data_IF_813767502650
#
_entry.id   IF_813767502650
#
_cell.length_a   1.000
_cell.length_b   1.000
_cell.length_c   1.000
_cell.angle_alpha   90.00
_cell.angle_beta   90.00
_cell.angle_gamma   90.00
#
_symmetry.space_group_name_H-M   'P 1'
#
loop_
_entity.id
_entity.type
_entity.pdbx_description
1 polymer ?
#
# COMPACT_ATOMS: atom_id res chain seq x y z
N UNK A 1 44.75 -43.19 4.58
CA UNK A 1 44.17 -42.57 6.07
C UNK A 1 43.24 -41.51 5.96
N UNK A 2 42.16 -40.91 6.35
CA UNK A 2 41.61 -39.62 6.21
C UNK A 2 41.58 -38.87 5.52
N UNK A 3 40.45 -37.70 4.65
CA UNK A 3 39.28 -37.39 5.39
C UNK A 3 38.24 -37.05 4.16
N UNK A 4 37.00 -37.03 4.43
CA UNK A 4 36.36 -36.89 3.89
C UNK A 4 35.84 -35.34 4.39
N UNK A 5 35.29 -34.07 3.37
CA UNK A 5 35.40 -32.95 3.71
C UNK A 5 33.77 -32.38 2.73
N UNK A 6 32.59 -32.40 3.30
CA UNK A 6 31.55 -31.67 2.67
C UNK A 6 31.49 -29.74 3.01
N UNK A 7 31.02 -29.13 2.46
CA UNK A 7 30.77 -27.74 2.52
C UNK A 7 29.09 -27.28 1.34
N UNK A 8 27.92 -27.04 1.80
CA UNK A 8 26.84 -25.98 1.33
C UNK A 8 27.11 -24.87 1.28
N UNK A 9 27.24 -23.97 -0.13
CA UNK A 9 26.34 -22.71 0.38
C UNK A 9 25.92 -22.08 -1.16
N UNK A 10 24.77 -21.67 -1.67
CA UNK A 10 24.44 -20.92 -1.80
C UNK A 10 25.23 -19.71 -2.94
N UNK A 11 24.65 -20.06 -4.19
CA UNK A 11 24.34 -18.40 -5.36
C UNK A 11 25.92 -17.58 -5.18
N UNK A 12 25.96 -17.86 -6.75
CA UNK A 12 27.29 -16.53 -7.70
C UNK A 12 26.48 -16.84 -9.09
N UNK A 13 25.19 -16.63 -9.93
CA UNK A 13 25.19 -16.59 -11.08
C UNK A 13 26.73 -16.66 -11.69
N UNK A 14 26.77 -17.05 -13.05
CA UNK A 14 27.86 -17.11 -14.38
C UNK A 14 27.48 -18.19 -15.30
N UNK A 15 27.65 -17.63 -16.64
CA UNK A 15 27.16 -18.38 -17.26
C UNK A 15 27.73 -19.69 -17.93
N UNK A 16 27.08 -20.07 -18.84
CA UNK A 16 27.88 -21.55 -19.68
C UNK A 16 28.74 -21.01 -20.92
N UNK A 17 29.74 -21.46 -19.77
CA UNK A 17 31.54 -21.43 -20.37
C UNK A 17 31.94 -22.65 -20.16
N UNK A 18 32.39 -22.91 -21.56
CA UNK A 18 33.19 -24.43 -22.17
C UNK A 18 33.35 -25.06 -20.56
N UNK A 19 32.93 -26.56 -20.71
CA UNK A 19 33.47 -27.70 -19.72
C UNK A 19 35.31 -27.37 -19.96
N UNK A 20 35.72 -26.61 -18.74
CA UNK A 20 37.23 -26.90 -18.78
C UNK A 20 37.55 -27.74 -17.76
N UNK A 21 37.98 -28.99 -18.57
CA UNK A 21 37.93 -30.18 -17.88
C UNK A 21 39.51 -30.46 -17.41
N UNK A 22 39.45 -29.15 -16.40
CA UNK A 22 40.42 -28.61 -15.24
C UNK A 22 40.43 -29.91 -14.09
N UNK A 23 40.50 -31.48 -14.35
CA UNK A 23 40.56 -31.69 -13.41
C UNK A 23 41.44 -32.78 -13.47
N UNK A 24 42.30 -33.09 -12.59
CA UNK A 24 43.72 -33.49 -12.53
C UNK A 24 43.78 -35.16 -12.67
N UNK A 25 42.45 -35.75 -13.20
CA UNK A 25 42.58 -37.33 -13.75
C UNK A 25 43.03 -37.63 -15.07
N UNK A 26 43.57 -36.96 -15.68
CA UNK A 26 44.32 -37.49 -17.08
C UNK A 26 45.59 -36.82 -17.80
N UNK A 27 46.75 -37.37 -17.75
CA UNK A 27 48.03 -36.45 -18.26
C UNK A 27 47.99 -37.49 -19.39
N UNK A 28 48.23 -36.86 -20.59
CA UNK A 28 48.90 -36.99 -21.93
C UNK A 28 50.38 -37.35 -21.37
N UNK A 29 50.81 -38.49 -22.39
CA UNK A 29 52.30 -38.15 -22.08
C UNK A 29 53.21 -37.29 -22.55
N UNK A 30 54.07 -36.62 -22.45
CA UNK A 30 55.14 -35.53 -22.90
C UNK A 30 54.06 -34.34 -22.86
N UNK A 31 53.36 -33.79 -22.24
CA UNK A 31 52.33 -32.86 -22.06
C UNK A 31 51.39 -31.96 -23.28
N UNK A 32 51.06 -32.83 -23.96
CA UNK A 32 50.16 -33.06 -25.13
C UNK A 32 49.14 -32.71 -24.68
N UNK A 33 47.96 -31.54 -25.57
CA UNK A 33 46.47 -30.87 -24.88
C UNK A 33 45.70 -32.18 -25.49
N UNK A 34 44.86 -32.77 -24.44
CA UNK A 34 44.27 -33.79 -25.29
C UNK A 34 42.80 -32.94 -25.51
N UNK A 35 42.31 -33.99 -26.41
CA UNK A 35 40.84 -33.09 -27.33
C UNK A 35 40.16 -34.36 -27.06
N UNK A 36 38.81 -34.32 -26.66
CA UNK A 36 37.45 -34.60 -26.34
C UNK A 36 36.19 -33.97 -27.52
N UNK A 37 35.62 -35.46 -28.37
CA UNK A 37 34.78 -35.60 -29.55
C UNK A 37 33.47 -36.48 -28.82
N UNK A 38 32.46 -35.40 -28.18
CA UNK A 38 31.25 -36.50 -28.33
C UNK A 38 30.42 -36.28 -28.95
N UNK A 39 29.36 -37.32 -29.57
CA UNK A 39 28.63 -37.42 -30.73
C UNK A 39 27.29 -38.11 -29.60
N UNK A 40 26.36 -37.06 -29.97
CA UNK A 40 24.63 -37.76 -29.25
C UNK A 40 24.29 -37.90 -30.51
N UNK A 41 23.94 -39.36 -30.45
CA UNK A 41 22.86 -40.08 -31.24
C UNK A 41 21.91 -40.39 -31.04
N UNK A 42 20.67 -39.76 -31.17
CA UNK A 42 19.40 -39.75 -30.71
C UNK A 42 18.71 -41.13 -30.63
N UNK A 43 19.80 -41.95 -30.48
CA UNK A 43 18.92 -43.45 -30.37
C UNK A 43 20.33 -44.21 -29.72
N UNK A 44 20.28 -44.28 -28.20
CA UNK A 44 21.09 -45.57 -27.21
C UNK A 44 21.86 -45.59 -26.45
N UNK A 45 23.18 -44.62 -26.82
CA UNK A 45 24.02 -44.19 -25.98
C UNK A 45 25.37 -42.83 -26.41
N UNK A 46 24.92 -41.89 -26.07
CA UNK A 46 25.96 -41.19 -25.77
C UNK A 46 27.54 -41.77 -26.12
N UNK A 47 28.42 -41.59 -27.10
CA UNK A 47 29.67 -42.18 -26.72
C UNK A 47 30.64 -40.47 -27.32
N UNK A 48 31.58 -40.77 -26.46
CA UNK A 48 32.88 -40.31 -26.17
C UNK A 48 34.41 -40.39 -26.32
N UNK A 49 35.00 -39.85 -27.76
CA UNK A 49 36.39 -40.63 -27.73
C UNK A 49 37.38 -39.50 -26.82
N UNK A 50 38.46 -39.87 -26.24
CA UNK A 50 39.23 -38.85 -26.25
C UNK A 50 40.41 -39.62 -27.14
N UNK A 51 41.37 -38.92 -27.52
CA UNK A 51 41.84 -39.09 -28.32
C UNK A 51 43.73 -37.48 -28.05
N UNK A 52 44.59 -38.45 -27.84
CA UNK A 52 46.14 -38.01 -27.57
C UNK A 52 46.47 -37.42 -29.21
N UNK A 53 47.48 -36.96 -29.68
CA UNK A 53 47.83 -36.37 -30.73
C UNK A 53 48.28 -37.35 -31.30
N UNK A 54 48.78 -38.65 -30.45
CA UNK A 54 49.64 -39.51 -31.51
C UNK A 54 48.69 -41.15 -31.39
N UNK A 55 47.62 -41.07 -31.60
CA UNK A 55 46.72 -41.92 -31.98
C UNK A 55 46.48 -43.03 -31.33
N UNK A 56 46.49 -42.93 -30.16
CA UNK A 56 45.72 -43.61 -28.85
C UNK A 56 44.11 -43.53 -29.13
N UNK A 57 43.68 -44.12 -29.62
CA UNK A 57 42.16 -44.25 -29.25
C UNK A 57 41.64 -45.38 -27.98
N UNK A 58 41.42 -44.68 -27.01
CA UNK A 58 40.55 -45.32 -25.91
C UNK A 58 39.22 -45.41 -25.86
N UNK A 59 38.51 -46.50 -26.89
CA UNK A 59 37.23 -46.71 -26.92
C UNK A 59 36.87 -47.13 -25.36
N UNK A 60 36.57 -46.50 -24.60
CA UNK A 60 36.26 -46.58 -23.24
C UNK A 60 34.54 -46.34 -23.41
N UNK A 61 34.04 -48.18 -23.96
CA UNK A 61 32.59 -47.90 -23.20
C UNK A 61 32.46 -47.52 -22.12
N UNK A 62 31.68 -46.48 -21.57
CA UNK A 62 31.05 -46.16 -20.28
C UNK A 62 30.28 -47.39 -19.76
N UNK A 63 30.89 -47.64 -18.53
CA UNK A 63 30.08 -48.83 -17.56
C UNK A 63 28.53 -48.67 -17.85
N UNK A 64 27.97 -49.96 -18.82
CA UNK A 64 26.71 -49.89 -19.04
C UNK A 64 26.22 -50.42 -17.57
N UNK A 65 25.89 -49.71 -16.61
CA UNK A 65 25.20 -50.46 -16.22
C UNK A 65 24.10 -51.75 -16.17
N UNK A 66 24.18 -52.76 -15.83
CA UNK A 66 23.48 -53.71 -16.29
C UNK A 66 21.99 -53.17 -16.00
N UNK A 67 20.96 -52.83 -17.40
CA UNK A 67 20.14 -53.07 -17.47
C UNK A 67 19.31 -54.71 -16.77
N UNK A 68 19.28 -54.68 -15.57
CA UNK A 68 18.63 -56.03 -15.05
C UNK A 68 17.84 -55.29 -13.89
N UNK A 69 16.19 -55.83 -13.84
CA UNK A 69 15.29 -55.86 -13.22
C UNK A 69 15.64 -54.70 -11.93
N UNK A 70 14.75 -53.62 -12.06
CA UNK A 70 13.92 -52.98 -10.63
C UNK A 70 14.88 -51.88 -9.89
N UNK A 71 14.97 -50.81 -10.77
CA UNK A 71 15.50 -49.59 -10.02
C UNK A 71 14.58 -48.46 -10.61
N UNK A 72 13.64 -48.25 -9.36
CA UNK A 72 12.65 -47.14 -9.37
C UNK A 72 13.73 -46.03 -8.72
N UNK A 73 14.64 -45.98 -9.50
CA UNK A 73 15.50 -44.50 -9.21
C UNK A 73 15.26 -44.02 -10.50
N UNK A 74 14.27 -42.81 -9.56
CA UNK A 74 13.47 -41.64 -10.98
C UNK A 74 14.90 -40.80 -11.09
N UNK A 75 14.58 -40.60 -12.74
CA UNK A 75 15.31 -39.87 -13.28
C UNK A 75 15.66 -38.14 -12.72
N UNK A 76 16.88 -37.93 -11.99
CA UNK A 76 16.93 -37.10 -11.01
C UNK A 76 17.07 -35.98 -12.05
N UNK A 77 17.82 -35.88 -13.04
CA UNK A 77 17.72 -34.70 -14.01
C UNK A 77 16.43 -34.27 -14.52
N UNK A 78 15.61 -34.76 -14.70
CA UNK A 78 14.15 -34.90 -14.92
C UNK A 78 13.57 -34.30 -14.13
N UNK A 79 13.78 -34.54 -13.11
CA UNK A 79 12.61 -33.70 -11.66
C UNK A 79 13.43 -32.72 -11.36
N UNK A 80 15.12 -32.69 -11.41
CA UNK A 80 15.37 -30.56 -11.25
C UNK A 80 15.19 -30.44 -12.55
N UNK A 81 14.82 -30.17 -13.28
CA UNK A 81 14.70 -29.90 -14.67
C UNK A 81 12.68 -29.45 -14.43
N UNK A 82 11.80 -30.05 -14.63
CA UNK A 82 10.41 -29.49 -13.86
C UNK A 82 10.54 -28.82 -12.75
N UNK A 83 11.34 -28.73 -11.66
CA UNK A 83 11.73 -27.94 -10.51
C UNK A 83 12.03 -27.24 -10.66
N UNK A 84 12.77 -26.74 -11.40
CA UNK A 84 13.40 -25.12 -12.05
C UNK A 84 12.18 -24.54 -13.34
N UNK A 85 11.49 -25.52 -13.95
CA UNK A 85 10.27 -24.93 -14.80
C UNK A 85 9.46 -24.03 -13.87
N UNK A 86 8.97 -24.73 -12.92
CA UNK A 86 7.61 -24.29 -11.73
C UNK A 86 8.30 -23.30 -11.08
N UNK A 87 9.51 -23.14 -10.04
CA UNK A 87 10.05 -21.91 -9.81
C UNK A 87 10.08 -20.89 -11.04
N UNK A 88 10.11 -20.94 -12.17
CA UNK A 88 10.53 -20.13 -13.49
C UNK A 88 8.93 -19.36 -13.09
N UNK A 89 8.04 -20.55 -13.30
CA UNK A 89 6.70 -20.06 -13.14
C UNK A 89 6.35 -19.40 -11.85
N UNK A 90 6.15 -19.37 -11.03
CA UNK A 90 6.24 -18.94 -10.30
C UNK A 90 6.66 -17.74 -9.67
N UNK A 91 8.08 -17.44 -10.12
CA UNK A 91 9.09 -16.28 -9.72
C UNK A 91 8.15 -15.02 -10.95
N UNK A 92 7.81 -15.65 -12.10
CA UNK A 92 6.85 -14.83 -12.93
C UNK A 92 5.61 -14.46 -12.50
N UNK A 93 4.78 -14.82 -11.92
CA UNK A 93 3.44 -14.99 -10.97
C UNK A 93 3.95 -13.65 -10.20
N UNK A 94 4.86 -14.26 -9.12
CA UNK A 94 4.91 -13.36 -8.52
C UNK A 94 5.19 -11.64 -8.77
N UNK A 95 6.32 -12.15 -9.47
CA UNK A 95 6.42 -10.52 -10.82
C UNK A 95 5.46 -10.03 -10.81
N UNK A 96 4.15 -10.84 -11.21
CA UNK A 96 2.77 -9.94 -12.05
C UNK A 96 2.21 -9.30 -10.36
N UNK A 97 2.36 -10.09 -9.70
CA UNK A 97 1.86 -9.76 -8.43
C UNK A 97 2.58 -8.44 -7.97
N UNK A 98 3.57 -8.20 -7.94
CA UNK A 98 4.46 -7.57 -7.26
C UNK A 98 4.15 -6.32 -7.99
N UNK A 99 4.16 -6.59 -9.19
CA UNK A 99 3.82 -5.26 -10.38
C UNK A 99 2.21 -4.44 -10.11
N UNK A 100 1.19 -5.51 -10.09
CA UNK A 100 -0.20 -5.35 -9.65
C UNK A 100 -0.40 -4.63 -8.36
N UNK A 101 0.02 -4.91 -7.42
CA UNK A 101 0.33 -4.10 -5.67
C UNK A 101 0.83 -3.03 -6.52
N UNK A 102 1.91 -3.05 -6.46
CA UNK A 102 2.51 -1.18 -6.93
C UNK A 102 1.85 -0.43 -7.88
N UNK A 103 1.04 -1.13 -8.84
CA UNK A 103 0.04 -0.23 -9.14
C UNK A 103 -1.66 0.51 -8.87
N UNK A 104 -1.56 -0.44 -7.67
CA UNK A 104 -2.43 0.12 -6.93
C UNK A 104 -1.95 0.80 -5.68
N UNK A 105 -0.77 0.76 -4.94
CA UNK A 105 -0.11 1.73 -4.32
C UNK A 105 -0.27 2.95 -4.82
N UNK A 106 -0.06 2.80 -6.67
CA UNK A 106 0.19 4.40 -7.27
C UNK A 106 -1.10 5.17 -7.56
N UNK A 107 -2.33 4.25 -7.40
CA UNK A 107 -3.78 4.37 -7.28
C UNK A 107 -3.73 5.12 -6.49
N UNK A 108 -3.72 4.73 -4.94
CA UNK A 108 -4.67 5.23 -3.54
C UNK A 108 -3.14 6.51 -3.52
N UNK A 109 -2.22 6.25 -3.98
CA UNK A 109 -1.55 7.53 -3.73
C UNK A 109 -1.98 8.63 -4.58
N UNK A 110 -2.33 8.71 -5.96
CA UNK A 110 -3.26 9.80 -6.31
C UNK A 110 -4.73 10.02 -6.29
N UNK A 111 -5.62 8.98 -5.55
CA UNK A 111 -6.74 9.29 -4.81
C UNK A 111 -6.36 10.15 -3.45
N UNK A 112 -5.04 9.51 -2.67
CA UNK A 112 -5.24 10.51 -1.47
C UNK A 112 -4.64 11.77 -2.02
N UNK A 113 -3.72 11.95 -3.00
CA UNK A 113 -3.39 13.40 -3.24
C UNK A 113 -4.26 14.28 -3.59
N UNK A 114 -5.76 13.30 -4.38
CA UNK A 114 -7.23 14.68 -4.59
C UNK A 114 -7.71 14.89 -3.34
N UNK A 115 -7.65 13.33 -2.55
CA UNK A 115 -8.20 14.26 -1.48
C UNK A 115 -7.48 15.50 -0.79
N UNK A 116 -6.40 15.48 -0.43
CA UNK A 116 -5.99 16.56 -0.03
C UNK A 116 -5.79 17.75 -0.54
N UNK A 117 -6.25 17.99 -1.63
CA UNK A 117 -6.27 19.02 -2.93
C UNK A 117 -7.74 19.54 -2.41
N UNK A 118 -8.64 18.50 -2.53
CA UNK A 118 -10.13 19.05 -1.93
C UNK A 118 -10.37 19.83 -0.44
N UNK A 119 -9.43 18.84 0.22
CA UNK A 119 -9.34 19.36 1.71
C UNK A 119 -8.61 21.02 1.42
N UNK A 120 -7.70 20.73 1.22
CA UNK A 120 -7.27 22.28 1.41
C UNK A 120 -7.99 23.55 0.72
N UNK A 121 -8.44 23.33 -0.41
CA UNK A 121 -9.91 24.04 -1.22
C UNK A 121 -11.04 24.20 -0.25
N UNK A 122 -11.54 23.53 0.09
CA UNK A 122 -12.20 23.32 0.80
C UNK A 122 -12.07 24.64 2.30
N UNK A 123 -10.57 24.30 3.03
CA UNK A 123 -9.90 25.19 3.91
C UNK A 123 -10.06 26.60 3.44
N UNK A 124 -9.51 27.02 1.69
CA UNK A 124 -9.46 27.80 1.03
C UNK A 124 -10.81 29.14 1.31
N UNK A 125 -11.87 27.79 0.47
CA UNK A 125 -13.15 28.01 0.55
C UNK A 125 -13.26 29.09 2.20
N UNK A 126 -13.56 28.51 3.09
CA UNK A 126 -13.90 28.83 4.86
C UNK A 126 -13.49 30.13 4.53
N UNK A 127 -11.66 29.88 4.23
CA UNK A 127 -10.99 31.05 4.80
C UNK A 127 -11.74 32.31 3.78
N UNK A 128 -11.82 32.25 2.76
CA UNK A 128 -12.66 33.13 1.96
C UNK A 128 -14.41 33.47 2.18
N UNK A 129 -14.88 32.82 2.59
CA UNK A 129 -16.07 32.96 3.61
C UNK A 129 -16.05 33.75 4.65
N UNK A 130 -15.00 33.14 5.83
CA UNK A 130 -14.80 34.22 6.90
C UNK A 130 -14.01 35.14 6.50
N UNK A 131 -13.38 36.08 5.51
CA UNK A 131 -13.01 36.94 5.12
C UNK A 131 -14.06 37.85 4.66
N UNK A 132 -14.54 37.13 3.53
CA UNK A 132 -15.96 37.84 3.14
C UNK A 132 -17.12 38.31 3.90
N UNK A 133 -17.22 37.20 5.44
CA UNK A 133 -17.97 37.92 6.51
C UNK A 133 -17.36 39.19 6.75
N UNK A 134 -16.10 39.32 7.88
CA UNK A 134 -15.47 40.23 8.27
C UNK A 134 -15.56 41.30 7.26
N UNK A 135 -15.59 41.57 6.40
CA UNK A 135 -15.61 42.48 5.25
C UNK A 135 -17.45 43.06 5.02
N UNK A 136 -18.23 42.53 5.37
CA UNK A 136 -19.50 42.85 5.84
C UNK A 136 -19.94 42.87 6.60
N UNK A 137 -20.74 44.24 7.37
CA UNK A 137 -20.57 45.13 8.69
C UNK A 137 -21.58 44.35 9.39
N UNK A 138 -22.52 43.27 8.68
CA UNK A 138 -23.13 42.26 9.56
C UNK A 138 -22.93 40.93 9.66
N UNK A 139 -21.84 40.33 9.14
CA UNK A 139 -21.23 38.97 9.66
C UNK A 139 -19.92 39.53 10.01
N UNK A 140 -19.46 40.61 10.50
CA UNK A 140 -18.50 41.42 11.37
C UNK A 140 -19.50 41.26 12.67
N UNK A 141 -19.33 40.02 13.31
CA UNK A 141 -20.67 39.96 14.61
C UNK A 141 -19.59 40.81 15.42
N UNK A 142 -20.41 41.99 15.61
CA UNK A 142 -20.40 42.34 17.22
C UNK A 142 -20.60 41.34 18.14
N UNK A 143 -19.05 41.24 18.96
CA UNK A 143 -18.73 39.63 19.48
C UNK A 143 -20.43 40.00 20.84
N UNK A 144 -21.06 39.26 20.34
CA UNK A 144 -22.63 39.08 21.64
C UNK A 144 -21.88 38.71 22.53
N UNK A 145 -21.89 39.19 23.49
CA UNK A 145 -21.58 38.86 24.74
C UNK A 145 -22.42 37.86 25.43
N UNK A 146 -22.25 36.88 25.60
CA UNK A 146 -23.39 36.39 26.31
C UNK A 146 -23.80 36.51 27.22
N UNK A 147 -25.12 36.54 27.75
CA UNK A 147 -26.10 37.45 28.91
C UNK A 147 -26.47 36.60 30.04
N UNK A 148 -26.34 35.31 29.52
CA UNK A 148 -26.60 34.60 30.45
C UNK A 148 -28.13 33.47 30.14
N UNK A 149 -28.34 32.44 30.68
CA UNK A 149 -29.42 32.01 30.77
C UNK A 149 -30.85 32.33 30.98
N UNK A 150 -31.91 32.52 30.71
CA UNK A 150 -33.24 33.37 31.25
C UNK A 150 -33.76 32.61 31.45
N UNK A 151 -34.92 32.55 32.21
CA UNK A 151 -36.73 31.69 32.05
C UNK A 151 -37.18 32.24 31.30
N UNK A 152 -37.71 31.56 29.82
CA UNK A 152 -39.09 31.85 29.37
C UNK A 152 -39.99 31.85 29.72
N UNK A 153 -41.10 32.33 29.28
CA UNK A 153 -42.66 32.14 29.61
C UNK A 153 -43.37 32.39 28.54
N UNK A 154 -44.94 32.12 28.54
CA UNK A 154 -45.77 32.57 27.61
C UNK A 154 -45.86 33.69 26.83
N UNK A 155 -45.57 34.92 27.49
CA UNK A 155 -45.47 36.45 27.26
C UNK A 155 -44.02 36.72 26.03
N UNK A 156 -42.98 35.84 26.25
CA UNK A 156 -41.86 35.85 25.98
C UNK A 156 -40.82 37.11 26.09
N UNK A 157 -39.90 36.69 26.53
CA UNK A 157 -38.55 37.30 27.24
C UNK A 157 -37.83 38.26 25.64
N UNK A 158 -38.37 37.33 24.59
CA UNK A 158 -37.53 37.79 23.62
C UNK A 158 -38.71 38.08 22.08
N UNK A 159 -39.51 38.99 22.40
CA UNK A 159 -41.23 38.88 21.72
C UNK A 159 -41.10 39.40 20.42
N UNK A 160 -40.02 40.25 19.64
CA UNK A 160 -40.47 40.47 18.49
C UNK A 160 -40.43 40.11 17.69
N UNK A 161 -39.76 38.94 16.90
CA UNK A 161 -39.43 37.78 16.08
C UNK A 161 -38.73 36.33 16.78
N UNK A 162 -38.99 35.55 15.62
CA UNK A 162 -39.40 33.95 15.64
C UNK A 162 -38.45 33.23 14.44
N UNK A 163 -38.21 32.37 14.71
CA UNK A 163 -37.22 31.29 13.48
C UNK A 163 -37.01 29.85 13.87
N UNK A 164 -37.28 29.07 13.15
CA UNK A 164 -36.96 27.95 13.50
C UNK A 164 -36.23 26.88 12.49
N UNK A 165 -35.29 26.09 12.60
CA UNK A 165 -34.64 24.94 12.36
C UNK A 165 -34.17 23.76 13.07
N UNK A 166 -34.08 22.94 12.25
CA UNK A 166 -33.36 21.63 12.72
C UNK A 166 -32.00 21.62 13.27
N UNK A 167 -31.52 22.71 12.51
CA UNK A 167 -29.55 22.45 12.34
C UNK A 167 -29.39 24.22 12.89
N UNK A 168 -30.29 24.02 13.71
CA UNK A 168 -29.86 25.77 14.29
C UNK A 168 -28.88 26.29 15.20
N UNK A 169 -27.90 27.04 15.05
CA UNK A 169 -26.68 27.45 15.42
C UNK A 169 -26.95 28.92 16.25
N UNK A 170 -26.26 29.11 17.05
CA UNK A 170 -26.35 30.64 17.65
C UNK A 170 -25.49 31.43 16.99
N UNK A 171 -25.06 30.93 16.08
CA UNK A 171 -24.13 31.74 14.75
C UNK A 171 -25.38 32.06 13.65
N UNK A 172 -26.21 30.96 13.51
CA UNK A 172 -27.52 31.81 12.71
C UNK A 172 -28.40 32.39 12.93
N UNK A 173 -28.49 31.87 14.38
CA UNK A 173 -29.93 32.77 14.72
C UNK A 173 -29.24 34.09 15.27
N UNK A 174 -28.39 34.90 15.07
CA UNK A 174 -27.42 35.77 15.26
C UNK A 174 -27.65 36.53 13.91
N UNK A 175 -27.18 35.54 12.97
CA UNK A 175 -26.96 36.35 11.17
C UNK A 175 -28.59 36.33 10.74
N UNK A 176 -29.65 35.93 11.74
CA UNK A 176 -31.16 35.76 11.21
C UNK A 176 -31.64 37.05 11.56
N UNK A 177 -31.44 37.25 12.74
CA UNK A 177 -31.63 38.53 13.60
C UNK A 177 -30.70 39.75 13.79
N UNK A 178 -29.64 39.66 13.14
CA UNK A 178 -28.75 40.83 12.90
C UNK A 178 -28.77 42.69 13.52
N UNK A 179 -30.71 42.39 13.01
CA UNK A 179 -30.95 44.15 13.45
C UNK A 179 -31.34 44.51 14.53
N UNK A 180 -31.48 42.93 15.59
CA UNK A 180 -32.24 43.08 17.20
C UNK A 180 -30.86 43.25 17.67
N UNK A 181 -31.23 43.89 19.01
CA UNK A 181 -29.95 44.13 20.05
C UNK A 181 -30.00 42.55 21.11
N UNK A 182 -30.90 41.88 21.19
CA UNK A 182 -31.12 40.60 21.77
C UNK A 182 -31.73 39.38 20.81
N UNK A 183 -30.63 38.08 20.92
CA UNK A 183 -31.30 37.15 20.57
C UNK A 183 -30.90 35.93 21.15
N UNK A 184 -31.84 34.95 21.29
CA UNK A 184 -31.76 33.58 22.14
C UNK A 184 -31.97 32.64 21.56
N UNK A 185 -31.37 31.20 21.82
CA UNK A 185 -31.61 29.72 21.18
C UNK A 185 -32.72 29.27 22.55
N UNK A 186 -33.62 28.73 22.15
CA UNK A 186 -34.78 28.18 22.75
C UNK A 186 -34.65 26.26 22.83
N UNK A 187 -34.24 25.37 22.95
CA UNK A 187 -34.62 23.84 22.73
C UNK A 187 -33.71 23.31 21.77
N UNK A 188 -33.12 24.27 21.41
CA UNK A 188 -31.51 24.17 20.20
C UNK A 188 -31.95 24.04 18.51
N UNK A 189 -33.31 24.60 18.77
CA UNK A 189 -34.27 24.65 17.04
C UNK A 189 -34.48 26.15 17.26
N UNK A 190 -34.93 26.69 18.35
CA UNK A 190 -35.95 27.60 17.93
C UNK A 190 -34.91 28.66 18.50
N UNK A 191 -35.55 29.90 18.08
CA UNK A 191 -34.21 31.12 17.61
C UNK A 191 -35.03 32.62 18.16
N UNK A 192 -35.14 33.26 18.94
CA UNK A 192 -35.83 34.11 19.91
C UNK A 192 -35.51 35.63 19.17
N UNK A 193 -35.86 36.93 19.11
CA UNK A 193 -35.22 38.15 19.39
C UNK A 193 -36.01 39.32 19.48
N UNK A 194 -35.11 40.23 19.95
CA UNK A 194 -35.81 41.12 20.85
C UNK A 194 -34.72 42.58 20.93
N UNK A 195 -35.34 43.50 21.08
CA UNK A 195 -34.43 44.85 21.33
C UNK A 195 -33.98 45.14 23.45
N UNK A 196 -35.07 44.50 24.25
CA UNK A 196 -34.61 44.35 25.11
C UNK A 196 -35.33 42.81 26.03
N UNK A 197 -34.83 42.21 27.00
CA UNK A 197 -35.74 41.40 27.69
C UNK A 197 -36.55 41.94 28.41
N UNK A 198 -38.15 41.17 27.76
CA UNK A 198 -39.30 41.90 28.68
C UNK A 198 -39.44 41.38 29.55
N UNK A 199 -40.35 41.98 30.60
CA UNK A 199 -41.05 40.77 31.85
C UNK A 199 -39.84 40.54 32.91
N UNK A 200 -38.87 41.55 33.06
CA UNK A 200 -37.76 41.36 34.00
C UNK A 200 -37.48 39.48 34.47
N UNK A 201 -36.89 38.95 33.45
CA UNK A 201 -36.99 37.45 33.31
C UNK A 201 -35.83 37.01 34.31
N UNK A 202 -36.08 35.85 34.89
CA UNK A 202 -35.06 35.94 36.15
C UNK A 202 -34.12 35.03 35.52
N UNK A 203 -32.80 35.26 35.51
CA UNK A 203 -31.52 34.56 35.22
C UNK A 203 -31.40 33.46 36.04
N UNK A 204 -31.16 32.45 35.64
CA UNK A 204 -30.84 30.80 36.11
C UNK A 204 -29.04 30.53 35.44
N UNK A 205 -28.73 29.32 36.65
CA UNK A 205 -27.21 28.70 36.02
C UNK A 205 -27.51 27.96 34.73
N UNK A 206 -26.61 28.25 34.09
CA UNK A 206 -26.47 28.48 32.26
C UNK A 206 -26.32 26.72 31.93
N UNK A 207 -26.26 26.16 32.78
CA UNK A 207 -26.72 24.42 32.89
C UNK A 207 -28.37 24.47 32.15
N UNK A 208 -29.10 25.31 32.56
CA UNK A 208 -30.56 25.08 32.51
C UNK A 208 -31.05 25.23 31.19
N UNK A 209 -30.08 25.84 30.55
CA UNK A 209 -29.61 26.11 28.84
C UNK A 209 -28.91 25.40 28.67
N UNK A 210 -28.40 23.81 28.51
CA UNK A 210 -27.72 23.22 27.98
C UNK A 210 -28.19 22.59 26.40
N UNK A 211 -29.73 22.58 26.65
CA UNK A 211 -30.32 22.02 25.44
C UNK A 211 -30.72 22.63 24.83
N UNK A 212 -30.51 24.43 24.61
CA UNK A 212 -30.17 25.44 23.75
C UNK A 212 -29.20 25.27 22.53
#
# INVERSE_FOLDING_TARGET
>A
MCVEAHAHAHIGQQPLGSLDVSGNVYQCQNGVKPSITCTDSASEKPTCSCTCTNGIIFDQLLPATPLDGSSTAPDSCQAEKQEWLEREQQLSADLIQAKQELTREKELAAEMSEKQQQHLKREQELSTQLSTCNAKPSCNTKAFKYKGCYVDNVKRVLNAHYASNSAMTSLQCQIIFEKYSHFGLEYGNQCHCGNSLVGNPKKVGDGECSTA
#
